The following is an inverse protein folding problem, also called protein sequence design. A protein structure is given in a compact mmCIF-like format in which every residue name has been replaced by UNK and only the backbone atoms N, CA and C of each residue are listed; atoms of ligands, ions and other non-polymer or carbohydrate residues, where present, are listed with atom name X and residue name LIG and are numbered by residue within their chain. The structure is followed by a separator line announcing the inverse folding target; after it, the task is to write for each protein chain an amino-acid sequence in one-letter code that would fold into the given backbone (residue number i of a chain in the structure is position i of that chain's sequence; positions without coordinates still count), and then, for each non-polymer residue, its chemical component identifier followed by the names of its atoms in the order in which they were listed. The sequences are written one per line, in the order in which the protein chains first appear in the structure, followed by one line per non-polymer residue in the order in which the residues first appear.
data_IF_334913494985
#
_entry.id   IF_334913494985
#
_cell.length_a   1.000
_cell.length_b   1.000
_cell.length_c   1.000
_cell.angle_alpha   90.00
_cell.angle_beta   90.00
_cell.angle_gamma   90.00
#
_symmetry.space_group_name_H-M   'P 1'
#
loop_
_entity.id
_entity.type
_entity.pdbx_description
1 polymer ?
#
# COMPACT_ATOMS: atom_id res chain seq x y z
N UNK A 1 0.02 -22.48 16.92
CA UNK A 1 -0.67 -22.01 17.83
C UNK A 1 -1.58 -21.69 16.86
N UNK A 2 -3.13 -21.01 17.64
CA UNK A 2 -3.90 -20.37 16.34
C UNK A 2 -4.27 -19.19 16.45
N UNK A 3 -4.22 -18.63 15.30
CA UNK A 3 -4.06 -17.21 14.80
C UNK A 3 -5.20 -16.64 14.18
N UNK A 4 -5.95 -15.96 14.07
CA UNK A 4 -6.87 -15.41 13.48
C UNK A 4 -6.44 -14.23 12.61
N UNK A 5 -6.65 -14.12 11.32
CA UNK A 5 -6.20 -12.60 10.78
C UNK A 5 -7.36 -12.06 9.82
N UNK A 6 -7.36 -11.08 10.15
CA UNK A 6 -8.68 -10.19 10.10
C UNK A 6 -8.56 -9.23 9.44
N UNK A 7 -8.94 -9.59 7.90
CA UNK A 7 -8.73 -8.22 6.49
C UNK A 7 -10.18 -8.28 6.00
N UNK A 8 -10.54 -6.95 5.52
CA UNK A 8 -11.96 -7.02 5.08
C UNK A 8 -11.86 -7.23 3.32
N UNK A 9 -10.31 -6.77 3.10
CA UNK A 9 -9.57 -6.89 1.77
C UNK A 9 -8.45 -7.69 1.68
N UNK A 10 -8.09 -8.36 0.77
CA UNK A 10 -6.97 -9.26 0.81
C UNK A 10 -5.36 -8.49 0.37
N UNK A 11 -5.22 -7.54 -0.15
CA UNK A 11 -4.33 -6.48 -0.27
C UNK A 11 -2.75 -7.49 0.06
N UNK A 12 -1.61 -7.17 0.55
CA UNK A 12 -0.72 -7.56 1.09
C UNK A 12 -0.56 -8.68 2.25
N UNK A 13 -2.22 -8.83 3.03
CA UNK A 13 -2.76 -9.59 4.35
C UNK A 13 -2.10 -10.99 3.41
N UNK A 14 -2.07 -11.66 2.26
CA UNK A 14 -1.99 -12.61 1.39
C UNK A 14 -0.50 -13.31 1.83
N UNK A 15 0.37 -12.28 2.29
CA UNK A 15 1.75 -12.50 2.52
C UNK A 15 2.06 -12.95 3.76
N UNK A 16 1.17 -12.34 4.40
CA UNK A 16 1.19 -12.64 6.16
C UNK A 16 0.43 -14.05 6.43
N UNK A 17 -0.76 -13.94 5.75
CA UNK A 17 -1.06 -15.23 6.03
C UNK A 17 -0.29 -16.52 5.58
N UNK A 18 0.32 -16.55 4.42
CA UNK A 18 1.56 -17.30 3.45
C UNK A 18 2.48 -17.50 4.93
N UNK A 19 2.95 -16.52 4.96
CA UNK A 19 3.84 -16.95 6.26
C UNK A 19 3.80 -17.38 7.55
N UNK A 20 2.86 -17.04 8.52
CA UNK A 20 2.22 -17.81 9.23
C UNK A 20 1.45 -19.46 9.11
N UNK A 21 1.12 -19.80 7.66
CA UNK A 21 0.90 -21.33 7.67
C UNK A 21 2.11 -22.13 7.24
N UNK A 22 3.05 -20.97 6.24
CA UNK A 22 4.63 -21.90 5.79
C UNK A 22 5.38 -22.38 7.20
N UNK A 23 5.18 -21.53 8.74
CA UNK A 23 5.53 -21.73 9.64
C UNK A 23 4.62 -23.02 10.62
N UNK A 24 3.98 -23.74 9.67
CA UNK A 24 3.03 -24.38 10.77
C UNK A 24 1.75 -23.59 11.75
N UNK A 25 1.91 -22.43 11.92
CA UNK A 25 0.46 -22.39 12.08
C UNK A 25 -0.32 -22.70 11.79
N UNK A 26 -1.53 -22.95 13.40
CA UNK A 26 -3.16 -23.06 12.87
C UNK A 26 -3.78 -21.54 12.06
N UNK A 27 -4.12 -20.97 10.99
CA UNK A 27 -4.56 -19.61 10.61
C UNK A 27 -6.02 -19.93 10.00
N UNK A 28 -6.67 -19.22 10.29
CA UNK A 28 -7.71 -18.62 9.80
C UNK A 28 -7.86 -17.42 9.75
N UNK A 29 -8.03 -17.36 8.34
CA UNK A 29 -8.35 -16.10 7.78
C UNK A 29 -9.23 -15.42 7.38
N UNK A 30 -10.08 -14.25 8.14
CA UNK A 30 -11.69 -13.82 7.88
C UNK A 30 -11.25 -12.77 6.32
N UNK A 31 -12.04 -12.92 6.14
CA UNK A 31 -12.20 -11.56 4.98
C UNK A 31 -13.52 -11.41 4.43
N UNK A 32 -13.77 -10.06 3.87
CA UNK A 32 -15.48 -9.64 3.47
C UNK A 32 -15.58 -10.65 1.86
N UNK A 33 -14.87 -11.08 1.13
CA UNK A 33 -14.85 -11.79 -0.06
C UNK A 33 -13.76 -12.84 -0.34
N UNK A 34 -14.04 -14.08 -1.02
CA UNK A 34 -12.71 -14.66 -1.52
C UNK A 34 -13.70 -15.63 -2.40
N UNK A 35 -12.95 -15.44 -3.75
CA UNK A 35 -13.19 -15.87 -4.79
C UNK A 35 -12.91 -17.72 -4.74
N UNK A 36 -14.22 -18.47 -5.01
CA UNK A 36 -14.24 -20.14 -5.05
C UNK A 36 -14.81 -20.48 -6.77
N UNK A 37 -14.10 -21.16 -7.27
CA UNK A 37 -14.87 -21.06 -8.68
C UNK A 37 -15.71 -22.41 -8.88
N UNK A 38 -16.48 -22.67 -7.71
CA UNK A 38 -17.21 -23.69 -7.51
C UNK A 38 -18.39 -23.34 -6.98
N UNK A 39 -18.70 -22.11 -6.56
CA UNK A 39 -19.52 -21.19 -6.04
C UNK A 39 -20.36 -21.00 -7.27
N UNK A 40 -21.85 -21.04 -7.12
CA UNK A 40 -22.72 -21.01 -8.07
C UNK A 40 -22.81 -19.41 -8.49
N UNK A 41 -22.31 -18.47 -8.18
CA UNK A 41 -22.25 -17.18 -8.31
C UNK A 41 -21.20 -16.87 -9.14
N UNK A 42 -20.03 -17.61 -9.16
CA UNK A 42 -18.64 -17.53 -9.54
C UNK A 42 -19.32 -18.41 -11.36
N UNK A 43 -19.70 -18.88 -11.34
CA UNK A 43 -20.04 -20.15 -12.10
C UNK A 43 -20.50 -18.77 -13.10
N UNK A 44 -22.13 -18.57 -12.70
CA UNK A 44 -22.56 -17.42 -13.65
C UNK A 44 -21.53 -16.60 -14.40
N UNK A 45 -20.73 -15.81 -13.47
CA UNK A 45 -19.88 -14.46 -13.91
C UNK A 45 -18.74 -15.63 -14.89
N UNK A 46 -18.42 -16.40 -14.58
CA UNK A 46 -17.22 -17.32 -15.29
C UNK A 46 -16.79 -16.81 -17.10
N UNK A 47 -18.12 -16.36 -17.81
CA UNK A 47 -18.03 -16.57 -19.11
C UNK A 47 -17.79 -15.03 -19.25
N UNK A 48 -17.89 -14.02 -18.37
CA UNK A 48 -17.97 -12.42 -18.34
C UNK A 48 -16.30 -12.24 -18.10
N UNK A 49 -15.98 -10.61 -18.32
CA UNK A 49 -14.93 -9.97 -18.24
C UNK A 49 -15.05 -9.71 -16.56
N UNK A 50 -15.94 -9.86 -16.06
CA UNK A 50 -16.13 -9.97 -14.19
C UNK A 50 -15.17 -11.11 -13.50
N UNK A 51 -14.95 -11.94 -14.13
CA UNK A 51 -14.31 -13.33 -13.55
C UNK A 51 -12.62 -13.01 -13.20
N UNK A 52 -12.19 -12.01 -14.43
CA UNK A 52 -10.81 -11.88 -13.73
C UNK A 52 -10.99 -10.83 -13.06
N UNK A 53 -11.89 -10.02 -12.46
CA UNK A 53 -11.84 -8.87 -11.71
C UNK A 53 -12.45 -10.09 -10.08
N UNK A 54 -12.81 -10.90 -10.21
CA UNK A 54 -13.42 -11.70 -8.86
C UNK A 54 -11.72 -12.39 -9.02
N UNK A 55 -11.16 -13.02 -9.43
CA UNK A 55 -10.10 -13.68 -9.38
C UNK A 55 -9.01 -13.57 -8.97
N UNK A 56 -8.73 -11.93 -8.64
CA UNK A 56 -7.69 -10.83 -7.58
C UNK A 56 -8.60 -11.16 -6.52
N UNK A 57 -9.17 -11.76 -6.01
CA UNK A 57 -9.99 -11.84 -4.66
C UNK A 57 -9.68 -13.52 -4.30
N UNK A 58 -8.34 -14.20 -4.99
CA UNK A 58 -8.09 -15.15 -4.43
C UNK A 58 -6.59 -15.31 -4.27
N UNK A 59 -5.69 -16.12 -3.56
CA UNK A 59 -4.57 -16.69 -3.89
C UNK A 59 -4.33 -17.95 -3.70
N UNK A 60 -3.48 -18.63 -5.28
CA UNK A 60 -4.31 -20.42 -5.38
C UNK A 60 -2.94 -20.45 -4.06
N UNK A 61 -2.15 -19.58 -3.22
CA UNK A 61 -0.89 -20.86 -2.71
C UNK A 61 -1.51 -20.90 -1.54
N UNK A 62 -2.68 -20.09 -0.99
CA UNK A 62 -3.48 -19.93 0.05
C UNK A 62 -4.55 -21.68 0.09
N UNK A 63 -3.99 -22.55 1.21
CA UNK A 63 -5.40 -23.17 1.53
C UNK A 63 -6.39 -22.70 1.42
N UNK A 64 -7.55 -23.29 0.33
CA UNK A 64 -9.35 -22.49 0.79
C UNK A 64 -9.76 -22.73 1.94
N UNK A 65 -9.23 -23.87 3.20
CA UNK A 65 -9.72 -24.64 4.52
C UNK A 65 -9.17 -23.45 5.17
N UNK A 66 -8.31 -22.62 5.30
CA UNK A 66 -7.79 -21.68 5.67
C UNK A 66 -8.22 -19.84 5.84
N UNK A 67 -9.68 -20.06 4.50
CA UNK A 67 -10.13 -19.03 4.69
C UNK A 67 -11.37 -18.93 4.68
N UNK A 68 -12.43 -18.01 5.64
CA UNK A 68 -13.08 -17.89 5.95
C UNK A 68 -14.12 -16.78 5.30
N UNK A 69 -15.11 -16.31 4.35
CA UNK A 69 -15.67 -14.99 3.96
C UNK A 69 -17.10 -14.72 4.68
N UNK A 70 -17.46 -13.99 4.56
CA UNK A 70 -18.35 -13.24 5.07
C UNK A 70 -19.38 -13.88 4.48
N UNK A 71 -20.86 -13.93 4.73
CA UNK A 71 -21.85 -14.94 4.14
C UNK A 71 -22.47 -13.79 3.15
N UNK A 72 -22.71 -12.32 3.66
CA UNK A 72 -23.73 -11.73 3.09
C UNK A 72 -22.10 -10.70 1.79
N UNK A 73 -21.17 -11.03 2.60
CA UNK A 73 -20.12 -9.76 1.84
C UNK A 73 -19.98 -8.91 0.65
N UNK A 74 -20.38 -10.10 -0.69
CA UNK A 74 -20.72 -9.87 -1.71
C UNK A 74 -21.40 -8.67 -2.06
N UNK A 75 -23.14 -9.44 -1.83
CA UNK A 75 -23.60 -8.47 -1.80
C UNK A 75 -24.05 -6.89 -0.79
N UNK A 76 -23.45 -7.06 -0.01
CA UNK A 76 -23.42 -5.83 0.93
C UNK A 76 -22.48 -4.99 0.01
N UNK A 77 -21.01 -5.45 -0.47
CA UNK A 77 -19.89 -4.79 -1.17
C UNK A 77 -20.55 -3.76 -2.39
N UNK A 78 -21.81 -4.66 -3.12
CA UNK A 78 -22.07 -4.31 -4.30
C UNK A 78 -23.46 -3.15 -3.44
N UNK A 79 -23.98 -3.29 -2.67
CA UNK A 79 -25.01 -2.25 -2.00
C UNK A 79 -24.55 -1.13 -1.87
N UNK A 80 -23.57 -1.26 -0.76
CA UNK A 80 -22.80 -0.24 -0.10
C UNK A 80 -22.22 0.71 -1.45
N UNK A 81 -21.58 0.64 -2.69
CA UNK A 81 -21.45 1.39 -3.95
C UNK A 81 -22.49 1.93 -4.17
N UNK A 82 -23.96 1.95 -4.41
CA UNK A 82 -25.08 2.31 -4.49
C UNK A 82 -25.46 3.61 -3.77
N UNK A 83 -25.19 3.76 -2.34
CA UNK A 83 -25.53 4.75 -1.42
C UNK A 83 -24.99 6.11 -1.90
N UNK A 84 -25.10 7.16 -1.68
CA UNK A 84 -24.36 8.24 -1.99
C UNK A 84 -23.75 8.68 -0.91
N UNK A 85 -22.17 8.45 -0.84
CA UNK A 85 -21.76 8.39 0.35
C UNK A 85 -19.74 8.85 0.23
N UNK A 86 -19.04 9.60 0.66
CA UNK A 86 -17.82 9.65 0.55
C UNK A 86 -17.03 8.20 0.64
N UNK A 87 -16.19 7.98 -0.28
CA UNK A 87 -15.19 6.29 -0.14
C UNK A 87 -14.85 6.05 0.86
N UNK A 88 -14.13 6.65 1.70
CA UNK A 88 -13.81 6.54 3.35
C UNK A 88 -15.16 6.43 4.25
N UNK A 89 -16.12 6.71 3.92
CA UNK A 89 -17.43 6.62 4.95
C UNK A 89 -18.09 4.88 4.30
N UNK A 90 -17.79 4.53 2.99
CA UNK A 90 -18.43 3.59 2.25
C UNK A 90 -17.83 2.25 3.09
N UNK A 91 -16.16 2.04 2.87
CA UNK A 91 -15.35 1.55 3.47
C UNK A 91 -15.61 1.23 4.90
N UNK A 92 -15.67 2.43 5.73
CA UNK A 92 -16.07 2.28 6.92
C UNK A 92 -17.24 1.43 7.60
N UNK A 93 -18.28 1.41 6.56
CA UNK A 93 -19.48 0.74 6.80
C UNK A 93 -19.16 -0.65 6.71
N UNK A 94 -18.17 -1.36 5.72
CA UNK A 94 -18.39 -2.41 5.40
C UNK A 94 -17.48 -3.40 6.30
N UNK A 95 -16.12 -2.46 6.98
CA UNK A 95 -15.21 -2.23 7.79
C UNK A 95 -15.69 -2.94 9.30
N UNK A 96 -16.89 -1.65 9.63
CA UNK A 96 -17.97 -2.29 10.75
C UNK A 96 -18.93 -3.62 10.77
N UNK A 97 -19.18 -3.99 9.56
CA UNK A 97 -19.75 -5.32 9.60
C UNK A 97 -19.08 -6.29 9.60
N UNK A 98 -17.92 -6.65 9.15
CA UNK A 98 -17.00 -7.27 8.96
C UNK A 98 -16.14 -7.43 10.44
N UNK A 99 -15.96 -6.30 11.17
CA UNK A 99 -15.70 -6.43 12.61
C UNK A 99 -16.35 -7.35 13.04
N UNK A 100 -17.84 -6.84 13.23
CA UNK A 100 -18.98 -7.04 14.42
C UNK A 100 -18.86 -9.08 13.58
N UNK A 101 -18.86 -9.28 12.34
CA UNK A 101 -18.87 -10.71 12.03
C UNK A 101 -18.06 -11.23 12.49
N UNK A 102 -16.51 -11.09 12.38
CA UNK A 102 -15.12 -11.69 12.75
C UNK A 102 -15.40 -11.49 14.59
N UNK A 103 -15.80 -10.85 15.06
CA UNK A 103 -15.96 -10.65 16.73
C UNK A 103 -16.79 -12.37 16.95
N UNK A 104 -17.92 -12.77 16.58
CA UNK A 104 -18.30 -13.92 16.60
C UNK A 104 -17.53 -14.76 16.45
N UNK A 105 -16.49 -14.99 15.50
CA UNK A 105 -15.66 -16.04 15.10
C UNK A 105 -14.78 -16.37 16.05
N UNK A 106 -14.00 -15.34 16.71
CA UNK A 106 -13.12 -14.96 17.48
C UNK A 106 -13.83 -15.87 19.06
N UNK A 107 -14.85 -15.39 19.18
CA UNK A 107 -15.82 -16.38 20.40
C UNK A 107 -15.52 -17.81 20.45
N UNK A 108 -16.07 -17.91 18.58
CA UNK A 108 -16.04 -19.61 18.53
C UNK A 108 -15.05 -20.38 18.43
N UNK A 109 -13.86 -19.71 17.71
CA UNK A 109 -12.76 -20.30 17.54
C UNK A 109 -11.42 -20.58 18.26
N UNK A 110 -11.68 -19.47 19.22
CA UNK A 110 -11.08 -19.27 20.68
C UNK A 110 -9.22 -19.15 20.44
N UNK A 111 -8.62 -18.10 19.41
CA UNK A 111 -7.40 -17.90 19.19
C UNK A 111 -6.32 -17.23 19.55
N UNK A 112 -4.98 -18.07 19.77
CA UNK A 112 -4.16 -17.34 20.66
C UNK A 112 -3.83 -15.94 20.43
N UNK A 113 -3.92 -15.58 19.16
CA UNK A 113 -3.46 -14.25 18.64
C UNK A 113 -4.64 -13.86 17.49
N UNK A 114 -4.84 -12.90 17.70
CA UNK A 114 -6.06 -11.91 16.58
C UNK A 114 -5.43 -10.93 15.59
N UNK A 115 -4.74 -10.79 14.57
CA UNK A 115 -4.18 -10.24 13.87
C UNK A 115 -5.36 -9.01 13.33
N UNK A 116 -5.17 -7.61 13.75
CA UNK A 116 -6.60 -7.03 12.95
C UNK A 116 -6.06 -5.77 12.21
N UNK A 117 -7.15 -5.67 10.91
CA UNK A 117 -6.64 -4.61 10.26
C UNK A 117 -7.54 -3.37 10.72
N UNK A 118 -6.70 -2.41 10.45
CA UNK A 118 -6.89 -1.26 10.91
C UNK A 118 -8.51 -0.62 10.33
N UNK A 119 -9.49 0.05 11.16
CA UNK A 119 -11.03 0.38 11.01
C UNK A 119 -11.92 -1.11 10.86
N UNK A 120 -11.20 -2.37 11.26
CA UNK A 120 -12.40 -3.70 11.19
C UNK A 120 -12.10 -4.74 12.19
N UNK A 121 -11.02 -3.71 13.06
CA UNK A 121 -11.28 -5.06 14.22
C UNK A 121 -11.43 -4.73 15.55
N UNK A 122 -12.07 -3.45 16.48
CA UNK A 122 -12.32 -2.83 17.31
C UNK A 122 -13.25 -4.35 18.17
N UNK A 123 -14.51 -3.96 17.35
CA UNK A 123 -15.37 -5.34 18.04
C UNK A 123 -14.40 -6.60 18.27
N UNK A 124 -13.85 -7.02 17.31
CA UNK A 124 -13.25 -8.14 17.28
C UNK A 124 -12.12 -8.38 18.28
N UNK A 125 -11.15 -7.58 18.37
CA UNK A 125 -10.12 -7.05 19.56
C UNK A 125 -10.99 -7.11 21.57
N UNK A 126 -12.71 -6.69 21.21
CA UNK A 126 -12.91 -6.84 22.71
C UNK A 126 -12.99 -8.74 23.20
N UNK A 127 -13.35 -8.91 21.64
CA UNK A 127 -13.87 -10.27 22.19
C UNK A 127 -12.39 -10.88 22.09
N UNK A 128 -11.35 -10.56 21.72
CA UNK A 128 -10.14 -11.53 21.98
C UNK A 128 -9.47 -11.20 23.48
N UNK A 129 -9.83 -9.78 24.21
CA UNK A 129 -9.77 -9.42 25.49
C UNK A 129 -10.53 -10.29 26.36
N UNK A 130 -11.92 -10.60 25.92
CA UNK A 130 -12.13 -11.87 26.64
C UNK A 130 -11.85 -13.14 27.27
N UNK A 131 -10.94 -13.15 25.85
CA UNK A 131 -10.24 -14.60 25.79
C UNK A 131 -9.11 -14.56 26.25
N UNK A 132 -8.53 -13.08 26.89
CA UNK A 132 -6.46 -13.00 26.81
C UNK A 132 -5.84 -13.25 25.80
N UNK A 133 -6.52 -13.31 24.59
CA UNK A 133 -5.67 -13.31 23.29
C UNK A 133 -5.34 -12.29 23.13
N UNK A 134 -3.78 -12.35 21.78
CA UNK A 134 -3.23 -11.21 21.85
C UNK A 134 -3.80 -10.64 20.46
N UNK A 135 -3.63 -9.44 20.53
CA UNK A 135 -4.26 -8.10 20.11
C UNK A 135 -2.98 -7.25 18.91
N UNK A 136 -2.61 -8.35 17.66
CA UNK A 136 -2.14 -7.19 16.71
C UNK A 136 -2.62 -6.33 16.10
N UNK A 137 -2.17 -5.00 16.07
CA UNK A 137 -3.19 -4.06 14.82
C UNK A 137 -2.61 -3.81 13.47
N UNK A 138 -2.56 -4.36 12.30
CA UNK A 138 -2.27 -3.93 11.29
C UNK A 138 -2.20 -3.11 10.85
N UNK A 139 -1.70 -1.88 10.78
CA UNK A 139 -1.82 -0.57 10.82
C UNK A 139 -0.82 -0.10 8.76
N UNK A 140 -2.07 -0.35 8.01
CA UNK A 140 -1.72 -0.13 6.68
C UNK A 140 -1.41 1.55 6.47
N UNK A 141 -1.68 2.49 6.97
CA UNK A 141 -1.43 4.11 7.11
C UNK A 141 -0.36 4.45 8.14
N UNK A 142 -1.09 5.46 8.38
CA UNK A 142 -0.09 6.59 9.53
C UNK A 142 -1.14 6.74 10.28
N UNK A 143 -1.00 7.41 11.75
CA UNK A 143 -1.33 7.73 12.36
C UNK A 143 -2.35 9.01 11.95
N UNK A 144 -4.02 9.10 12.32
CA UNK A 144 -5.31 10.01 12.01
C UNK A 144 -4.97 11.24 12.45
N UNK A 145 -3.99 11.44 13.29
CA UNK A 145 -3.39 12.92 13.49
C UNK A 145 -3.14 13.67 12.16
N UNK A 146 -2.06 12.82 11.80
CA UNK A 146 -1.21 13.54 10.41
C UNK A 146 -2.06 13.36 8.99
N UNK A 147 -3.33 13.11 9.24
CA UNK A 147 -4.10 12.66 7.64
C UNK A 147 -5.25 13.91 8.48
N UNK A 148 -5.46 14.29 9.42
CA UNK A 148 -5.98 15.63 9.94
C UNK A 148 -5.50 16.88 10.20
N UNK A 149 -3.86 16.73 9.51
CA UNK A 149 -2.96 17.71 9.19
C UNK A 149 -3.11 17.95 8.01
N UNK A 150 -2.87 16.77 7.06
CA UNK A 150 -2.89 17.31 5.61
C UNK A 150 -4.76 17.32 5.30
N UNK A 151 -5.44 17.25 5.92
CA UNK A 151 -7.00 17.56 5.24
C UNK A 151 -7.03 19.17 5.87
N UNK A 152 -6.22 19.86 6.92
CA UNK A 152 -7.13 21.06 6.87
C UNK A 152 -6.01 21.72 5.70
N UNK A 153 -4.97 21.41 5.18
CA UNK A 153 -3.77 22.00 4.69
C UNK A 153 -4.34 21.54 2.93
N UNK A 154 -4.47 20.38 2.82
CA UNK A 154 -4.78 20.34 0.98
C UNK A 154 -6.70 19.82 1.35
N UNK A 155 -7.68 21.03 0.48
CA UNK A 155 -8.84 20.78 -0.29
C UNK A 155 -9.25 19.33 -0.07
N UNK A 156 -8.33 19.06 -1.31
CA UNK A 156 -9.14 17.56 -1.69
C UNK A 156 -8.54 16.74 -0.99
N UNK A 157 -8.37 16.77 0.57
CA UNK A 157 -8.24 15.10 1.44
C UNK A 157 -9.59 15.48 1.66
N UNK A 158 -10.59 16.42 1.79
CA UNK A 158 -11.60 16.47 2.56
C UNK A 158 -12.53 15.74 1.78
N UNK A 159 -12.39 16.01 0.31
CA UNK A 159 -13.12 14.51 -0.67
C UNK A 159 -13.20 13.60 -0.31
N UNK A 160 -12.05 13.00 0.03
CA UNK A 160 -10.96 11.22 0.16
C UNK A 160 -12.28 11.07 1.76
N UNK A 161 -11.79 12.00 2.45
CA UNK A 161 -12.02 11.76 4.15
C UNK A 161 -13.67 12.17 4.65
N UNK A 162 -14.20 12.73 3.51
CA UNK A 162 -15.66 13.18 3.65
C UNK A 162 -15.86 14.07 4.74
N UNK A 163 -17.13 14.54 5.48
CA UNK A 163 -17.27 15.72 6.24
C UNK A 163 -16.53 15.25 7.69
N UNK A 164 -16.71 16.48 8.48
CA UNK A 164 -15.37 17.19 9.78
C UNK A 164 -16.07 15.65 11.07
N UNK A 165 -17.66 16.05 10.99
CA UNK A 165 -18.18 14.69 11.81
C UNK A 165 -17.80 13.56 11.52
N UNK A 166 -17.95 13.03 10.39
CA UNK A 166 -17.91 11.64 9.37
C UNK A 166 -16.19 11.32 9.91
N UNK A 167 -15.48 11.89 9.96
CA UNK A 167 -13.77 11.92 9.63
C UNK A 167 -13.64 11.45 11.31
N UNK A 168 -14.04 12.76 12.57
CA UNK A 168 -14.00 12.54 14.03
C UNK A 168 -14.47 11.34 14.17
N UNK A 169 -16.20 10.49 13.61
CA UNK A 169 -15.91 9.09 14.19
C UNK A 169 -14.99 8.06 13.38
N UNK A 170 -14.60 7.68 12.75
CA UNK A 170 -13.91 6.91 12.32
C UNK A 170 -12.44 7.58 12.67
N UNK A 171 -12.07 8.62 13.24
CA UNK A 171 -10.90 9.07 13.86
C UNK A 171 -10.98 8.49 15.35
N UNK A 172 -12.26 8.49 16.38
CA UNK A 172 -11.76 7.93 17.71
C UNK A 172 -12.01 6.45 17.81
N UNK A 173 -12.70 5.89 16.62
CA UNK A 173 -12.34 4.40 16.13
C UNK A 173 -11.11 4.06 16.08
N UNK A 174 -10.55 4.41 15.30
CA UNK A 174 -8.98 3.87 14.90
C UNK A 174 -8.28 4.30 16.90
N UNK A 175 -8.40 5.20 17.38
CA UNK A 175 -7.97 5.48 18.45
C UNK A 175 -8.24 4.64 19.82
N UNK A 176 -9.56 4.30 19.58
CA UNK A 176 -10.04 2.91 20.89
C UNK A 176 -9.60 1.60 19.98
N UNK A 177 -9.19 1.09 18.97
CA UNK A 177 -8.19 -0.04 18.20
C UNK A 177 -6.77 0.07 18.64
N UNK A 178 -5.83 1.15 18.76
CA UNK A 178 -5.15 1.49 19.14
C UNK A 178 -4.15 1.70 20.37
N UNK A 179 -5.56 1.76 21.59
CA UNK A 179 -5.59 1.13 22.69
C UNK A 179 -5.82 -0.17 23.53
N UNK A 180 -6.91 -0.40 22.54
CA UNK A 180 -6.89 -2.22 22.62
C UNK A 180 -5.77 -3.51 22.03
N UNK A 181 -4.88 -2.58 21.31
CA UNK A 181 -4.10 -3.37 20.60
C UNK A 181 -2.85 -3.78 21.64
N UNK A 182 -2.18 -4.86 21.64
CA UNK A 182 -1.25 -4.98 22.37
C UNK A 182 -0.22 -4.54 21.29
N UNK A 183 0.06 -5.02 20.26
CA UNK A 183 1.09 -4.49 19.55
C UNK A 183 0.58 -4.01 18.18
N UNK A 184 1.08 -2.45 17.72
CA UNK A 184 0.90 -2.24 15.93
C UNK A 184 1.85 -1.97 15.20
N UNK A 185 1.54 -2.90 14.19
CA UNK A 185 2.31 -3.83 13.33
C UNK A 185 2.09 -2.55 12.41
N UNK A 186 3.19 -1.76 11.75
CA UNK A 186 3.67 -0.42 10.90
C UNK A 186 4.20 -0.83 9.46
N UNK A 187 4.24 -0.57 8.48
CA UNK A 187 4.73 -0.48 7.31
C UNK A 187 6.39 -0.16 6.95
N UNK A 188 6.37 1.36 7.84
CA UNK A 188 7.69 1.73 7.99
C UNK A 188 7.88 2.57 9.18
N UNK A 189 9.48 3.57 9.20
CA UNK A 189 9.51 4.17 10.30
C UNK A 189 8.89 5.64 10.16
N UNK A 190 8.51 6.25 9.23
CA UNK A 190 7.51 6.97 8.98
C UNK A 190 6.33 6.93 9.54
N UNK A 191 5.39 5.78 9.28
CA UNK A 191 4.49 5.69 9.94
C UNK A 191 4.15 5.56 11.34
N UNK A 192 5.44 4.89 11.87
CA UNK A 192 5.66 4.25 13.17
C UNK A 192 6.08 5.45 14.08
N UNK A 193 6.88 6.80 13.46
CA UNK A 193 6.79 8.23 13.99
C UNK A 193 5.68 9.11 13.74
N UNK A 194 4.54 8.59 13.08
CA UNK A 194 3.67 9.20 13.63
C UNK A 194 2.67 9.05 14.30
N UNK A 195 2.83 7.86 14.39
CA UNK A 195 2.23 7.02 16.27
C UNK A 195 2.94 7.61 17.41
N UNK A 196 4.62 7.60 17.22
CA UNK A 196 4.78 8.16 18.62
C UNK A 196 4.87 9.75 18.81
N UNK A 197 4.75 10.42 17.81
CA UNK A 197 4.35 12.16 17.79
C UNK A 197 3.13 12.13 18.58
N UNK A 198 1.85 10.96 18.44
CA UNK A 198 0.67 11.12 18.99
C UNK A 198 0.60 9.82 20.61
N UNK A 199 1.92 9.80 20.68
CA UNK A 199 1.70 9.48 22.40
C UNK A 199 1.53 7.94 22.80
N UNK A 200 2.01 7.20 21.07
CA UNK A 200 1.70 5.55 21.15
C UNK A 200 3.48 5.22 21.69
N UNK A 201 3.71 4.48 22.78
CA UNK A 201 4.21 4.03 23.16
C UNK A 201 5.28 3.06 21.77
N UNK A 202 6.68 3.69 21.70
CA UNK A 202 7.74 2.78 20.48
C UNK A 202 7.52 1.38 21.10
N UNK A 203 7.49 0.95 22.20
CA UNK A 203 8.06 -0.37 23.02
C UNK A 203 6.50 -1.12 21.72
N UNK A 204 5.35 -0.68 21.58
CA UNK A 204 4.19 -1.06 21.44
C UNK A 204 4.21 -1.23 19.64
N UNK A 205 5.22 -0.56 18.88
CA UNK A 205 5.35 -0.63 17.55
C UNK A 205 6.25 -1.44 16.90
N UNK A 206 5.41 -1.91 16.06
CA UNK A 206 6.62 -2.98 15.32
C UNK A 206 7.28 -3.17 13.79
N UNK A 207 7.95 -2.28 13.32
CA UNK A 207 8.25 -2.35 12.05
C UNK A 207 8.40 -3.61 10.86
N UNK A 208 8.02 -3.68 9.97
CA UNK A 208 7.90 -4.81 8.75
C UNK A 208 7.65 -4.57 7.62
N UNK A 209 8.15 -3.55 7.01
CA UNK A 209 7.89 -3.09 5.63
C UNK A 209 7.74 -4.20 4.40
N UNK A 210 6.60 -3.98 3.67
CA UNK A 210 6.44 -5.27 2.67
C UNK A 210 7.64 -5.24 1.72
N UNK A 211 7.70 -6.46 1.38
CA UNK A 211 8.71 -6.89 0.25
C UNK A 211 8.12 -6.38 -1.27
N UNK A 212 9.41 -7.15 -2.59
CA UNK A 212 9.00 -6.75 -3.56
C UNK A 212 9.41 -8.60 -4.41
N UNK A 213 8.91 -8.89 -5.19
CA UNK A 213 8.99 -9.94 -6.03
C UNK A 213 10.43 -10.30 -6.64
N UNK A 214 12.06 -10.53 -5.81
CA UNK A 214 12.91 -10.50 -6.74
C UNK A 214 13.31 -11.40 -7.85
N UNK A 215 12.16 -12.26 -8.29
CA UNK A 215 11.90 -12.67 -9.57
C UNK A 215 11.18 -11.67 -10.92
N UNK A 216 10.58 -10.75 -10.48
CA UNK A 216 9.76 -10.08 -11.32
C UNK A 216 10.30 -8.60 -11.85
N UNK A 217 11.23 -7.83 -10.41
CA UNK A 217 11.57 -6.73 -10.23
C UNK A 217 12.94 -7.09 -10.13
N UNK A 218 14.16 -6.66 -11.30
CA UNK A 218 15.54 -6.99 -11.22
C UNK A 218 16.02 -5.89 -11.98
N UNK A 219 17.47 -5.19 -11.97
CA UNK A 219 18.24 -4.62 -13.01
C UNK A 219 18.23 -5.24 -14.15
N UNK A 220 18.50 -4.38 -15.54
CA UNK A 220 18.67 -4.85 -16.26
C UNK A 220 19.86 -5.69 -16.37
N UNK A 221 20.64 -6.20 -17.22
CA UNK A 221 21.73 -6.88 -17.31
C UNK A 221 22.29 -5.75 -18.47
N UNK A 222 22.15 -5.08 -19.62
CA UNK A 222 22.61 -4.05 -19.83
C UNK A 222 21.67 -2.81 -19.34
N UNK A 223 21.79 -2.06 -19.28
CA UNK A 223 21.24 -0.71 -20.28
C UNK A 223 21.85 0.10 -20.73
N UNK A 224 21.20 0.25 -21.74
CA UNK A 224 21.32 1.37 -23.01
C UNK A 224 22.12 2.66 -22.83
N UNK A 225 23.29 2.74 -23.20
CA UNK A 225 23.85 3.79 -22.87
C UNK A 225 23.50 4.89 -23.44
N UNK A 226 22.74 5.94 -22.76
CA UNK A 226 21.97 7.37 -23.53
C UNK A 226 23.46 7.92 -23.92
N UNK A 227 22.55 8.49 -25.02
CA UNK A 227 23.11 9.44 -26.25
C UNK A 227 21.31 9.93 -26.72
N UNK A 228 21.45 11.15 -26.69
CA UNK A 228 20.27 12.09 -27.26
C UNK A 228 18.68 11.78 -27.41
N UNK A 229 18.37 10.87 -26.67
CA UNK A 229 17.12 10.78 -26.28
C UNK A 229 16.15 11.50 -24.58
N UNK A 230 14.77 11.57 -24.76
CA UNK A 230 14.35 12.40 -23.70
C UNK A 230 14.86 11.15 -22.13
N UNK A 231 14.43 12.40 -21.23
CA UNK A 231 14.97 11.83 -19.92
C UNK A 231 13.21 10.99 -20.05
N UNK A 232 13.51 10.10 -19.56
CA UNK A 232 12.00 8.93 -19.50
C UNK A 232 12.15 8.76 -17.68
N UNK A 233 11.14 9.57 -17.46
CA UNK A 233 10.47 9.62 -16.18
C UNK A 233 8.81 8.57 -16.53
N UNK A 234 9.07 7.33 -15.17
CA UNK A 234 7.97 6.63 -14.98
C UNK A 234 7.44 7.10 -13.43
N UNK A 235 5.95 6.74 -13.36
CA UNK A 235 5.27 7.31 -12.00
C UNK A 235 4.41 6.11 -12.63
N UNK A 236 4.16 5.05 -11.65
CA UNK A 236 3.15 4.51 -11.43
C UNK A 236 1.99 4.17 -9.51
N UNK A 237 1.22 3.99 -10.01
CA UNK A 237 0.19 4.27 -8.90
C UNK A 237 -1.46 4.57 -9.20
N UNK A 238 -2.28 4.48 -8.58
CA UNK A 238 -4.04 5.36 -8.88
C UNK A 238 -3.36 7.26 -9.32
N UNK A 239 -3.92 7.17 -10.32
CA UNK A 239 -3.97 8.74 -10.89
C UNK A 239 -4.52 9.41 -9.89
N UNK A 240 -4.13 9.84 -8.93
CA UNK A 240 -4.79 10.68 -7.81
C UNK A 240 -4.13 11.97 -7.63
N UNK A 241 -5.10 12.71 -6.88
CA UNK A 241 -4.29 13.79 -6.45
C UNK A 241 -3.80 13.83 -5.17
N UNK A 242 -4.20 13.26 -4.45
CA UNK A 242 -3.48 12.06 -2.92
C UNK A 242 -2.05 11.98 -3.55
N UNK A 243 -1.92 11.21 -4.57
CA UNK A 243 -0.65 10.64 -5.14
C UNK A 243 0.26 12.09 -5.99
N UNK A 244 0.17 12.82 -5.87
CA UNK A 244 0.53 13.82 -6.50
C UNK A 244 0.82 14.24 -7.92
N UNK A 245 0.16 13.59 -8.66
CA UNK A 245 0.10 13.05 -10.58
C UNK A 245 0.21 14.97 -11.07
N UNK A 246 -1.03 15.76 -10.18
CA UNK A 246 -1.19 17.45 -10.85
C UNK A 246 0.09 17.94 -10.53
N UNK A 247 0.87 17.54 -9.02
CA UNK A 247 1.98 18.61 -9.05
C UNK A 247 3.20 17.82 -9.88
N UNK A 248 3.42 16.67 -10.58
CA UNK A 248 4.23 16.36 -11.76
C UNK A 248 3.44 16.76 -12.59
N UNK A 249 2.94 16.83 -13.32
CA UNK A 249 2.14 17.35 -14.51
C UNK A 249 2.15 18.64 -14.46
N UNK A 250 2.54 19.52 -13.36
CA UNK A 250 2.26 20.60 -13.89
C UNK A 250 4.24 21.34 -13.81
N UNK A 251 4.67 20.37 -12.96
CA UNK A 251 6.22 20.37 -12.91
C UNK A 251 6.83 20.25 -14.55
N UNK A 252 6.13 19.38 -15.21
CA UNK A 252 6.39 19.42 -16.31
C UNK A 252 6.11 20.68 -17.53
N UNK A 253 5.05 21.30 -17.34
CA UNK A 253 5.02 22.54 -17.80
C UNK A 253 6.04 23.20 -18.10
N UNK A 254 6.98 23.72 -17.29
CA UNK A 254 8.21 24.63 -17.49
C UNK A 254 9.49 23.57 -17.95
N UNK A 255 9.27 22.26 -18.54
CA UNK A 255 10.59 21.67 -19.28
C UNK A 255 10.10 21.83 -20.57
N UNK A 256 10.69 21.35 -21.77
CA UNK A 256 10.60 20.96 -23.48
C UNK A 256 10.42 19.73 -23.41
N UNK A 257 9.51 19.37 -24.25
CA UNK A 257 8.61 18.19 -25.08
C UNK A 257 10.15 17.26 -25.05
N UNK A 258 11.00 17.85 -25.78
CA UNK A 258 12.38 17.12 -26.49
C UNK A 258 12.97 16.55 -25.18
N UNK A 259 12.88 16.82 -24.36
CA UNK A 259 14.08 16.58 -23.19
C UNK A 259 13.56 15.84 -22.42
N UNK A 260 12.01 15.98 -22.30
CA UNK A 260 11.53 14.42 -21.15
C UNK A 260 10.01 14.08 -21.78
N UNK A 261 10.08 11.95 -21.11
CA UNK A 261 9.02 12.09 -21.49
C UNK A 261 8.46 11.13 -20.34
N UNK A 262 7.25 11.45 -20.43
CA UNK A 262 6.67 10.79 -18.71
C UNK A 262 5.38 9.64 -19.34
N UNK A 263 5.92 8.77 -18.72
CA UNK A 263 4.99 7.53 -18.84
C UNK A 263 4.25 7.50 -17.05
N UNK A 264 2.89 7.20 -17.09
CA UNK A 264 1.64 7.59 -16.37
C UNK A 264 1.41 5.50 -16.46
N UNK A 265 1.32 5.16 -15.18
CA UNK A 265 0.53 3.79 -15.01
C UNK A 265 -0.20 3.90 -14.18
N UNK A 266 -1.03 3.05 -14.37
CA UNK A 266 -2.28 2.95 -13.31
C UNK A 266 -3.54 3.28 -13.44
N UNK A 267 -4.41 2.80 -12.84
CA UNK A 267 -6.10 3.36 -12.85
C UNK A 267 -6.25 4.76 -13.20
N UNK A 268 -7.11 5.36 -13.52
CA UNK A 268 -7.30 6.85 -13.11
C UNK A 268 -8.55 6.82 -12.29
N UNK A 269 -8.11 7.82 -11.42
CA UNK A 269 -8.86 8.49 -10.00
C UNK A 269 -9.06 10.20 -10.11
N UNK A 270 -9.64 10.41 -9.48
CA UNK A 270 -9.67 12.01 -8.86
C UNK A 270 -8.84 12.83 -10.09
N UNK A 271 -7.61 12.41 -10.15
CA UNK A 271 -6.99 13.60 -11.16
C UNK A 271 -7.06 12.92 -12.73
N UNK A 272 -8.31 12.02 -13.28
CA UNK A 272 -8.23 12.00 -14.53
C UNK A 272 -8.74 13.02 -15.48
N UNK A 273 -9.90 13.90 -15.52
CA UNK A 273 -9.69 15.29 -15.90
C UNK A 273 -8.47 15.44 -16.36
N UNK A 274 -7.39 15.90 -15.34
CA UNK A 274 -6.34 16.76 -15.68
C UNK A 274 -5.37 15.97 -16.50
N UNK A 275 -5.62 14.29 -16.22
CA UNK A 275 -4.69 13.32 -17.01
C UNK A 275 -5.47 13.79 -18.11
N UNK A 276 -6.53 13.50 -18.67
CA UNK A 276 -7.34 13.81 -20.17
C UNK A 276 -6.47 14.81 -21.12
N UNK A 277 -7.08 16.19 -19.99
CA UNK A 277 -6.46 17.86 -20.44
C UNK A 277 -4.78 17.32 -20.64
N UNK A 278 -4.05 16.59 -20.63
CA UNK A 278 -2.52 16.17 -20.70
C UNK A 278 -2.08 15.63 -21.56
N UNK A 279 -3.13 14.60 -22.02
CA UNK A 279 -2.86 13.42 -23.13
C UNK A 279 -2.63 13.87 -24.56
N UNK A 280 -3.01 15.05 -25.15
CA UNK A 280 -2.50 15.31 -26.17
C UNK A 280 -0.86 16.05 -26.32
N UNK A 281 -0.68 16.33 -25.68
CA UNK A 281 1.02 16.12 -25.44
C UNK A 281 2.16 14.87 -26.09
N UNK A 282 2.92 14.96 -26.71
CA UNK A 282 3.50 14.00 -27.64
C UNK A 282 4.48 13.53 -26.44
N UNK A 283 4.77 13.87 -25.47
CA UNK A 283 5.73 13.86 -24.23
C UNK A 283 5.39 12.96 -23.14
N UNK A 284 3.92 12.63 -23.05
CA UNK A 284 3.38 12.03 -22.45
C UNK A 284 2.21 10.70 -22.50
N UNK A 285 2.50 9.46 -22.27
CA UNK A 285 2.00 8.56 -22.32
C UNK A 285 1.36 8.08 -21.22
N UNK A 286 0.39 7.32 -21.11
CA UNK A 286 -0.60 6.83 -20.26
C UNK A 286 -1.03 5.51 -20.54
N UNK A 287 -1.00 4.50 -19.66
CA UNK A 287 -1.19 3.00 -19.65
C UNK A 287 -1.91 2.38 -18.41
N UNK A 288 -3.42 2.32 -18.67
CA UNK A 288 -4.11 2.52 -17.06
C UNK A 288 -4.11 0.87 -16.61
N UNK A 289 -3.47 -0.31 -16.95
CA UNK A 289 -3.11 -1.25 -16.23
C UNK A 289 -2.04 -1.82 -16.91
N UNK A 290 -1.01 -2.38 -15.75
CA UNK A 290 -0.18 -3.19 -16.30
C UNK A 290 -0.20 -4.48 -15.18
N UNK A 291 0.12 -5.99 -15.58
CA UNK A 291 0.82 -6.92 -15.10
C UNK A 291 2.08 -6.54 -14.18
N UNK A 292 2.10 -7.31 -12.89
CA UNK A 292 3.56 -6.98 -12.42
C UNK A 292 4.74 -7.79 -13.25
N UNK A 293 4.92 -8.72 -13.97
CA UNK A 293 6.04 -8.68 -14.93
C UNK A 293 5.85 -7.67 -16.12
N UNK A 294 4.60 -6.39 -16.92
CA UNK A 294 4.96 -5.93 -17.62
C UNK A 294 5.14 -4.40 -16.92
N UNK A 295 4.62 -4.30 -16.02
CA UNK A 295 5.46 -3.11 -15.16
C UNK A 295 6.84 -3.12 -15.09
N UNK A 296 7.29 -4.18 -14.30
CA UNK A 296 8.94 -4.28 -14.45
C UNK A 296 9.60 -3.92 -15.87
N UNK A 297 8.82 -4.82 -16.75
CA UNK A 297 9.69 -4.39 -18.28
C UNK A 297 9.36 -2.74 -18.55
N UNK A 298 8.30 -2.09 -17.97
CA UNK A 298 8.33 -0.62 -18.50
C UNK A 298 9.25 0.15 -16.93
N UNK A 299 9.17 -0.22 -15.94
CA UNK A 299 10.10 0.24 -15.17
C UNK A 299 12.04 0.19 -15.71
N UNK A 300 12.74 -0.94 -16.36
CA UNK A 300 13.63 -1.20 -16.81
C UNK A 300 13.76 -0.43 -17.92
N UNK A 301 12.62 -0.04 -18.78
CA UNK A 301 12.69 1.35 -19.74
C UNK A 301 12.85 2.71 -19.50
N UNK A 302 12.76 2.70 -18.38
CA UNK A 302 12.52 3.92 -17.72
C UNK A 302 14.74 4.80 -17.45
N UNK A 303 14.18 6.03 -16.84
CA UNK A 303 15.56 6.47 -16.26
C UNK A 303 15.61 6.72 -15.21
N UNK A 304 14.51 7.41 -14.46
CA UNK A 304 13.93 7.74 -13.04
C UNK A 304 13.01 7.60 -12.72
N UNK A 305 12.52 6.98 -11.73
CA UNK A 305 10.86 6.85 -10.88
C UNK A 305 10.61 7.66 -10.37
N UNK A 306 9.59 8.24 -10.59
CA UNK A 306 9.13 9.73 -9.77
C UNK A 306 7.66 9.70 -8.74
N UNK A 307 7.63 9.57 -7.60
CA UNK A 307 6.51 9.13 -7.14
C UNK A 307 6.43 10.15 -5.73
N UNK A 308 5.85 11.70 -6.25
CA UNK A 308 5.66 13.06 -5.34
C UNK A 308 4.53 12.92 -4.44
N UNK A 309 4.12 11.49 -3.93
CA UNK A 309 2.94 11.11 -3.23
C UNK A 309 2.83 12.26 -2.02
N UNK A 310 1.52 13.04 -1.61
CA UNK A 310 1.03 13.32 -0.28
C UNK A 310 1.24 12.54 1.00
N UNK A 311 0.80 11.20 1.08
CA UNK A 311 0.94 10.30 1.88
C UNK A 311 0.97 9.24 1.20
N UNK A 312 1.92 8.45 1.66
CA UNK A 312 2.03 6.65 1.23
C UNK A 312 2.57 6.25 2.56
N UNK A 313 2.46 4.96 3.11
CA UNK A 313 2.79 4.86 4.72
C UNK A 313 4.10 3.61 4.17
N UNK A 314 3.86 3.28 3.00
CA UNK A 314 5.29 2.18 2.07
C UNK A 314 5.54 2.62 1.27
N UNK A 315 4.51 2.59 -0.41
CA UNK A 315 4.95 3.13 -1.56
C UNK A 315 5.84 1.19 -1.79
N UNK A 316 5.12 0.48 -1.96
CA UNK A 316 5.85 -0.49 -2.56
C UNK A 316 6.46 -0.68 -3.71
N UNK A 317 5.40 0.15 -5.25
CA UNK A 317 6.32 0.69 -6.05
C UNK A 317 7.71 1.34 -6.43
N UNK A 318 7.84 2.23 -5.09
CA UNK A 318 8.94 3.00 -4.83
C UNK A 318 10.01 1.81 -5.08
N UNK A 319 9.96 0.57 -3.98
CA UNK A 319 11.13 -0.58 -3.86
C UNK A 319 11.28 -1.21 -4.92
N UNK A 320 9.89 -1.82 -6.07
CA UNK A 320 9.78 -2.39 -7.00
C UNK A 320 10.57 -1.55 -8.38
N UNK A 321 10.89 -0.07 -8.19
CA UNK A 321 11.37 0.57 -9.30
C UNK A 321 12.98 0.63 -9.09
N UNK A 322 13.09 0.45 -7.38
CA UNK A 322 14.71 0.86 -7.21
C UNK A 322 15.01 -0.58 -7.43
N UNK A 323 14.49 -1.87 -7.33
CA UNK A 323 14.89 -3.42 -7.58
C UNK A 323 15.08 -3.50 -8.80
N UNK A 324 14.53 -2.56 -9.73
CA UNK A 324 14.63 -2.27 -11.43
C UNK A 324 16.27 -1.52 -12.25
N UNK A 325 16.40 -0.84 -10.51
CA UNK A 325 17.88 -0.40 -11.14
C UNK A 325 17.43 1.17 -11.46
N UNK A 326 16.74 1.46 -10.96
CA UNK A 326 16.27 3.40 -11.23
C UNK A 326 16.30 4.12 -10.57
N UNK A 327 16.97 4.68 -10.11
CA UNK A 327 17.09 6.34 -9.19
C UNK A 327 15.74 6.77 -9.29
N UNK A 328 15.17 6.97 -7.65
CA UNK A 328 14.10 7.57 -7.40
C UNK A 328 13.67 9.01 -6.78
N UNK A 329 12.55 9.89 -7.09
CA UNK A 329 12.48 11.06 -6.64
C UNK A 329 11.12 10.96 -5.77
N UNK A 330 10.98 11.07 -4.42
CA UNK A 330 9.91 10.93 -3.78
C UNK A 330 10.13 11.52 -2.94
N UNK A 331 8.60 12.15 -2.02
CA UNK A 331 8.11 13.08 -1.07
C UNK A 331 9.01 12.57 0.38
N UNK A 332 8.98 13.33 1.27
CA UNK A 332 8.78 13.09 2.46
C UNK A 332 8.17 12.39 3.16
N UNK A 333 6.88 12.34 3.02
CA UNK A 333 5.62 11.64 3.49
C UNK A 333 5.41 10.18 2.96
N UNK A 334 6.43 10.06 2.29
CA UNK A 334 6.54 8.41 1.45
C UNK A 334 7.40 7.25 2.67
N UNK A 335 6.68 6.30 2.64
CA UNK A 335 7.46 5.55 3.96
C UNK A 335 8.59 5.02 3.21
N UNK A 336 8.94 4.43 2.09
CA UNK A 336 9.82 3.88 1.21
C UNK A 336 11.14 5.59 1.14
N UNK A 337 10.75 6.48 1.49
CA UNK A 337 11.77 7.52 1.62
C UNK A 337 12.81 7.27 2.74
N UNK A 338 12.70 6.34 3.65
CA UNK A 338 13.67 6.05 4.89
C UNK A 338 14.53 5.08 3.69
N UNK A 339 14.68 4.62 2.22
CA UNK A 339 15.60 3.78 1.82
C UNK A 339 16.35 4.91 0.96
N UNK A 340 16.15 6.08 0.73
CA UNK A 340 16.49 7.16 -0.31
C UNK A 340 17.18 8.26 0.64
N UNK A 341 18.53 8.36 -0.34
CA UNK A 341 19.60 8.99 0.08
C UNK A 341 20.10 9.55 -1.15
N UNK A 342 20.98 10.62 -1.06
CA UNK A 342 21.41 11.20 -2.45
C UNK A 342 22.13 10.21 -3.48
N UNK A 343 22.71 9.22 -3.04
CA UNK A 343 23.57 8.41 -3.30
C UNK A 343 22.63 7.09 -4.58
N UNK A 344 21.21 7.27 -4.02
CA UNK A 344 19.96 6.39 -4.79
C UNK A 344 19.04 6.93 -5.28
N UNK A 345 18.66 8.71 -5.06
CA UNK A 345 17.90 9.58 -5.46
C UNK A 345 17.50 11.05 -4.77
N UNK A 346 16.40 11.46 -4.92
CA UNK A 346 15.82 12.39 -4.34
C UNK A 346 14.92 12.41 -3.23
N UNK A 347 14.77 12.87 -1.91
CA UNK A 347 14.05 13.31 -1.32
C UNK A 347 13.40 14.62 -1.46
N UNK A 348 12.05 14.88 -1.85
CA UNK A 348 11.21 16.33 -1.90
C UNK A 348 10.38 16.75 -1.18
N UNK A 349 10.25 18.02 -1.01
CA UNK A 349 8.92 18.32 0.08
C UNK A 349 7.27 18.39 -0.82
N UNK A 350 6.18 17.89 0.27
CA UNK A 350 5.34 17.61 -0.61
C UNK A 350 4.81 19.10 -1.43
N UNK A 351 4.22 18.90 -2.36
CA UNK A 351 3.35 19.89 -3.11
C UNK A 351 4.31 20.80 -3.36
N UNK A 352 5.78 20.35 -3.84
CA UNK A 352 6.91 21.65 -4.66
C UNK A 352 7.02 21.49 -5.39
N UNK A 353 6.66 21.73 -6.79
CA UNK A 353 6.13 22.27 -8.25
C UNK A 353 7.89 22.31 -8.49
N UNK A 354 8.75 22.96 -7.97
CA UNK A 354 9.82 23.60 -8.30
C UNK A 354 10.84 22.43 -8.05
N UNK A 355 10.60 21.99 -7.04
CA UNK A 355 11.66 21.22 -6.19
C UNK A 355 11.46 19.47 -7.20
N UNK A 356 10.41 19.17 -7.08
CA UNK A 356 10.36 18.31 -8.33
C UNK A 356 10.97 18.85 -9.65
N UNK A 357 11.02 19.91 -10.57
CA UNK A 357 11.74 20.19 -11.58
C UNK A 357 12.84 20.22 -11.46
N UNK A 358 13.28 20.90 -10.46
CA UNK A 358 15.07 20.76 -10.15
C UNK A 358 15.55 19.12 -9.94
N UNK A 359 14.88 18.78 -9.25
CA UNK A 359 15.29 17.00 -9.41
C UNK A 359 15.55 16.81 -11.01
N UNK A 360 14.12 16.93 -11.64
CA UNK A 360 14.94 16.29 -13.08
C UNK A 360 15.52 17.32 -13.81
N UNK A 361 15.70 18.23 -13.67
CA UNK A 361 16.52 18.84 -14.28
C UNK A 361 18.28 18.27 -14.10
N UNK A 362 18.32 18.29 -12.60
CA UNK A 362 19.28 17.53 -12.30
C UNK A 362 20.08 16.63 -13.23
N UNK A 363 19.14 15.30 -13.32
CA UNK A 363 19.05 13.97 -14.32
C UNK A 363 19.43 14.33 -15.63
N UNK A 364 18.56 15.45 -16.45
CA UNK A 364 19.38 15.82 -17.72
C UNK A 364 20.46 16.87 -17.84
N UNK A 365 21.12 17.43 -16.80
CA UNK A 365 22.22 17.94 -16.54
C UNK A 365 23.06 16.99 -16.65
N UNK A 366 22.98 15.93 -15.72
CA UNK A 366 24.29 14.69 -15.20
C UNK A 366 23.70 13.32 -15.55
N UNK A 367 23.44 13.16 -16.66
CA UNK A 367 22.94 11.80 -17.06
C UNK A 367 23.67 10.58 -16.83
N UNK A 368 24.60 11.11 -16.43
CA UNK A 368 25.72 9.42 -15.50
C UNK A 368 25.58 9.55 -14.06
N UNK A 369 24.59 10.32 -13.59
CA UNK A 369 24.79 9.83 -12.08
C UNK A 369 23.21 8.82 -12.35
N UNK A 370 22.52 8.93 -13.53
CA UNK A 370 21.67 7.87 -13.38
C UNK A 370 21.70 6.31 -13.35
N UNK A 371 23.29 5.99 -14.35
CA UNK A 371 23.03 4.62 -13.72
C UNK A 371 24.02 4.03 -12.47
N UNK A 372 25.04 5.41 -12.00
CA UNK A 372 25.62 5.07 -10.68
C UNK A 372 24.04 4.97 -9.42
N UNK A 373 23.52 6.06 -9.72
CA UNK A 373 22.77 5.77 -8.44
C UNK A 373 21.26 4.27 -8.62
N UNK A 374 21.00 4.25 -9.88
CA UNK A 374 20.02 3.19 -9.93
C UNK A 374 20.87 1.83 -9.17
N UNK A 375 21.86 1.82 -9.65
CA UNK A 375 22.67 0.39 -9.29
C UNK A 375 22.63 0.64 -7.86
N UNK A 376 22.90 1.77 -7.15
CA UNK A 376 22.82 1.95 -5.68
C UNK A 376 21.29 1.81 -4.81
N UNK A 377 20.67 2.43 -5.91
CA UNK A 377 18.95 1.74 -5.24
C UNK A 377 18.71 0.61 -5.35
N UNK A 378 19.09 0.08 -6.60
CA UNK A 378 18.94 -1.61 -6.53
C UNK A 378 19.97 -2.44 -5.41
N UNK A 379 20.66 -2.01 -5.07
CA UNK A 379 21.45 -2.64 -3.56
C UNK A 379 20.85 -2.40 -2.60
N UNK A 380 20.18 -1.01 -2.52
CA UNK A 380 19.95 -0.30 -0.75
C UNK A 380 18.43 -1.66 -0.76
N UNK A 381 17.87 -2.31 -1.74
CA UNK A 381 16.86 -2.62 -1.64
C UNK A 381 16.48 -4.44 -1.80
N UNK A 382 17.68 -4.94 -2.03
CA UNK A 382 17.64 -6.09 -1.98
C UNK A 382 17.64 -6.75 -1.10
N UNK A 383 17.45 -6.52 0.43
CA UNK A 383 17.24 -7.17 1.37
C UNK A 383 15.26 -7.35 1.85
N UNK A 384 14.71 -6.18 0.85
CA UNK A 384 13.87 -6.26 1.28
C UNK A 384 12.15 -7.17 0.61
N UNK A 385 13.00 -8.48 0.09
CA UNK A 385 11.86 -9.34 -0.31
C UNK A 385 11.23 -9.74 0.57
N UNK A 386 10.07 -10.30 -0.45
CA UNK A 386 8.84 -11.40 0.60
C UNK A 386 9.68 -12.21 1.67
N UNK A 387 10.53 -13.20 1.23
CA UNK A 387 11.23 -13.91 1.75
C UNK A 387 11.38 -13.54 3.55
N UNK A 388 12.01 -12.54 3.03
CA UNK A 388 12.54 -11.29 4.31
C UNK A 388 11.74 -11.08 4.75
N UNK A 389 10.39 -10.70 4.37
CA UNK A 389 8.89 -9.74 4.85
C UNK A 389 8.59 -11.44 6.18
N UNK A 390 8.45 -12.38 5.15
CA UNK A 390 8.29 -13.46 6.43
C UNK A 390 8.83 -14.15 6.92
N UNK A 391 10.30 -14.00 7.19
CA UNK A 391 10.94 -14.00 8.27
C UNK A 391 11.35 -13.16 9.33
N UNK A 392 11.16 -12.52 9.13
CA UNK A 392 10.90 -10.85 10.38
C UNK A 392 9.32 -11.25 11.23
N UNK A 393 8.66 -11.35 9.95
CA UNK A 393 7.19 -11.60 10.94
C UNK A 393 7.15 -12.49 11.84
N UNK A 394 7.71 -13.69 11.51
CA UNK A 394 7.75 -15.17 12.12
C UNK A 394 9.18 -15.07 13.37
N UNK A 395 10.02 -14.21 13.30
CA UNK A 395 10.83 -13.82 14.60
C UNK A 395 9.99 -12.77 15.52
N UNK A 396 9.28 -11.92 15.01
CA UNK A 396 8.54 -11.06 15.98
C UNK A 396 7.69 -11.41 16.87
N UNK A 397 6.66 -12.69 15.73
CA UNK A 397 5.91 -13.67 16.62
C UNK A 397 6.18 -14.07 17.64
N UNK A 398 7.49 -14.98 17.59
CA UNK A 398 8.50 -15.84 18.41
C UNK A 398 8.76 -14.83 19.81
N UNK A 399 9.26 -13.48 19.39
CA UNK A 399 9.77 -12.61 20.79
C UNK A 399 8.70 -12.16 21.45
N UNK A 400 7.37 -12.14 20.68
CA UNK A 400 6.23 -11.25 21.25
C UNK A 400 5.62 -12.62 22.14
N UNK A 401 5.76 -14.15 21.91
CA UNK A 401 5.39 -15.08 22.33
C UNK A 401 6.16 -15.61 23.82
N UNK A 402 7.57 -15.38 23.93
CA UNK A 402 8.04 -15.33 24.49
C UNK A 402 8.02 -14.33 26.06
N UNK A 403 7.78 -12.88 25.35
CA UNK A 403 7.57 -12.05 26.70
C UNK A 403 6.15 -12.41 27.77
N UNK A 404 5.40 -12.91 26.86
CA UNK A 404 3.98 -13.25 27.22
C UNK A 404 3.88 -14.36 28.35
N UNK A 405 5.18 -15.36 28.38
CA UNK A 405 5.25 -16.72 29.31
C UNK A 405 6.53 -15.90 30.33
N UNK A 406 6.56 -14.57 30.54
CA UNK A 406 7.43 -14.53 31.32
C UNK A 406 6.46 -13.65 32.69
#
# INVERSE_FOLDING_TARGET
MRILISNPSIQYTRNTVKALLDSGHEVMFATAYWYRPNRLFEKIFSATPLKKYLQRHSDEQIRAASVIDHPWGRLLYFLVKLIPASVEQKSYWQDRMHDRWVSKLVRGWEPQLVIGYEKSCLDTFKSASELNAVKWLDLSQVHPSFIDSLRKEFSFFKGITGTKSKFRQIFKHKILEYELADTIFCLSDFAAGTLVQNGISYSKILVNPLGYNPNIFFPPVEKEKKSNHPLRIVYAGIITQRKGVHVLLEALQGLSEKDVHLTLIGPAGDASALLNRNLHKSNITYIPFLSQPELANELRKADVFLFPSFLDSWAAVVVEAMACGLPVIVTENTGAAQLVNEQVGRIIPVNDVNAIRNAILYFIDYPEALQQMGLKASEAVQTYSWSRYHDQLNQLLEQEMKNQHV
#
